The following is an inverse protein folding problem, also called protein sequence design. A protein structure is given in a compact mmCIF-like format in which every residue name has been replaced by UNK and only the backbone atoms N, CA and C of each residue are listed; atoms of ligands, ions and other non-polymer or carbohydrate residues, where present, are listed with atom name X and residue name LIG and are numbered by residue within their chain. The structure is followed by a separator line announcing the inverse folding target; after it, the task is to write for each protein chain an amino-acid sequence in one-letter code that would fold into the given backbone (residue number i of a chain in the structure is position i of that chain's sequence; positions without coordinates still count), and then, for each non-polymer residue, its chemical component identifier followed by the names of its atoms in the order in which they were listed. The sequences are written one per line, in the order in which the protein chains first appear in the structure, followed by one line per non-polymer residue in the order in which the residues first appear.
data_IF_536827760891
#
_entry.id   IF_536827760891
#
_cell.length_a   1.000
_cell.length_b   1.000
_cell.length_c   1.000
_cell.angle_alpha   90.00
_cell.angle_beta   90.00
_cell.angle_gamma   90.00
#
_symmetry.space_group_name_H-M   'P 1'
#
loop_
_entity.id
_entity.type
_entity.pdbx_description
1 polymer ?
#
# COMPACT_ATOMS: atom_id res chain seq x y z
N UNK A 1 -45.27 -15.17 11.18
CA UNK A 1 -44.16 -15.62 10.20
C UNK A 1 -43.35 -14.82 9.92
N UNK A 2 -43.73 -13.43 9.79
CA UNK A 2 -43.30 -12.31 9.59
C UNK A 2 -41.47 -12.36 10.67
N UNK A 3 -41.90 -12.14 11.78
CA UNK A 3 -40.95 -11.62 12.28
C UNK A 3 -39.68 -13.26 12.61
N UNK A 4 -39.84 -14.20 12.53
CA UNK A 4 -38.82 -15.13 11.80
C UNK A 4 -37.65 -15.04 10.61
N UNK A 5 -38.86 -14.44 9.53
CA UNK A 5 -38.50 -13.62 8.60
C UNK A 5 -36.76 -12.65 8.87
N UNK A 6 -37.68 -12.00 9.36
CA UNK A 6 -36.41 -10.76 9.96
C UNK A 6 -35.39 -10.78 10.20
N UNK A 7 -35.55 -11.75 11.65
CA UNK A 7 -34.53 -12.17 12.38
C UNK A 7 -33.41 -12.92 11.34
N UNK A 8 -33.64 -13.82 10.60
CA UNK A 8 -33.48 -14.30 9.61
C UNK A 8 -32.79 -13.65 8.74
N UNK A 9 -33.16 -12.62 8.36
CA UNK A 9 -32.59 -11.50 7.61
C UNK A 9 -31.07 -10.64 8.24
N UNK A 10 -31.62 -10.30 9.34
CA UNK A 10 -30.83 -9.51 10.48
C UNK A 10 -29.78 -10.90 10.36
N UNK A 11 -29.94 -12.00 10.77
CA UNK A 11 -28.71 -12.57 10.80
C UNK A 11 -27.68 -12.98 9.48
N UNK A 12 -28.05 -13.14 8.33
CA UNK A 12 -27.84 -13.36 7.16
C UNK A 12 -26.96 -11.69 6.80
N UNK A 13 -27.41 -10.53 7.05
CA UNK A 13 -26.54 -9.59 6.93
C UNK A 13 -25.46 -9.11 7.71
N UNK A 14 -25.73 -9.50 8.96
CA UNK A 14 -24.45 -9.40 10.30
C UNK A 14 -23.39 -10.44 10.16
N UNK A 15 -24.16 -12.01 9.23
CA UNK A 15 -22.84 -12.77 8.64
C UNK A 15 -22.06 -12.21 7.59
N UNK A 16 -22.70 -11.65 6.74
CA UNK A 16 -22.19 -10.95 5.84
C UNK A 16 -21.21 -9.42 5.96
N UNK A 17 -21.61 -8.82 7.11
CA UNK A 17 -20.89 -8.38 7.30
C UNK A 17 -19.43 -8.70 8.54
N UNK A 18 -19.16 -10.08 8.99
CA UNK A 18 -18.67 -10.48 9.86
C UNK A 18 -17.38 -10.80 9.06
N UNK A 19 -18.02 -11.54 7.43
CA UNK A 19 -17.40 -12.26 6.50
C UNK A 19 -17.09 -11.62 5.13
N UNK A 20 -17.38 -10.09 5.51
CA UNK A 20 -17.35 -8.93 4.42
C UNK A 20 -15.08 -8.85 4.69
N UNK A 21 -14.31 -9.71 4.49
CA UNK A 21 -12.92 -9.68 4.13
C UNK A 21 -12.62 -8.72 3.01
N UNK A 22 -13.06 -7.52 3.50
CA UNK A 22 -13.28 -6.62 2.55
C UNK A 22 -11.24 -5.87 2.56
N UNK A 23 -11.04 -6.24 3.52
CA UNK A 23 -9.47 -6.30 3.47
C UNK A 23 -8.68 -6.90 2.39
N UNK A 24 -8.89 -7.60 1.77
CA UNK A 24 -8.12 -8.91 0.99
C UNK A 24 -8.37 -8.60 -0.27
N UNK A 25 -7.49 -7.46 -1.34
CA UNK A 25 -7.53 -7.33 -2.24
C UNK A 25 -7.19 -8.22 -2.91
N UNK A 26 -6.99 -8.47 -4.53
CA UNK A 26 -6.45 -9.50 -5.24
C UNK A 26 -5.44 -8.97 -5.68
N UNK A 27 -4.66 -7.89 -4.92
CA UNK A 27 -3.31 -7.56 -5.30
C UNK A 27 -2.47 -8.86 -4.96
N UNK A 28 -2.50 -9.98 -3.93
CA UNK A 28 -1.55 -10.74 -4.16
C UNK A 28 -1.40 -11.62 -4.96
N UNK A 29 -2.38 -12.23 -5.83
CA UNK A 29 -2.61 -12.64 -6.80
C UNK A 29 -2.86 -11.95 -8.34
N UNK A 30 -2.19 -10.51 -8.10
CA UNK A 30 -2.17 -9.88 -9.54
C UNK A 30 -0.83 -9.76 -9.79
N UNK A 31 -0.14 -9.64 -8.25
CA UNK A 31 1.91 -9.50 -8.03
C UNK A 31 2.07 -10.77 -8.98
N UNK A 32 1.57 -11.80 -8.59
CA UNK A 32 2.00 -13.02 -8.91
C UNK A 32 1.87 -13.63 -10.40
N UNK A 33 0.83 -12.47 -10.96
CA UNK A 33 1.07 -12.80 -12.45
C UNK A 33 1.60 -12.04 -13.19
N UNK A 34 2.19 -10.78 -12.45
CA UNK A 34 2.69 -9.93 -13.38
C UNK A 34 5.06 -10.74 -13.03
N UNK A 35 4.84 -11.15 -11.76
CA UNK A 35 6.06 -11.72 -11.25
C UNK A 35 6.51 -12.94 -11.86
N UNK A 36 5.34 -13.57 -11.75
CA UNK A 36 5.41 -15.04 -13.00
C UNK A 36 6.09 -14.49 -14.28
N UNK A 37 5.36 -13.68 -15.05
CA UNK A 37 5.22 -13.27 -16.23
C UNK A 37 6.94 -12.53 -16.54
N UNK A 38 7.05 -11.95 -16.08
CA UNK A 38 8.62 -11.20 -15.77
C UNK A 38 9.78 -12.02 -15.75
N UNK A 39 9.25 -12.83 -14.86
CA UNK A 39 10.65 -14.25 -14.36
C UNK A 39 10.42 -15.62 -15.75
N UNK A 40 9.45 -15.81 -16.46
CA UNK A 40 9.76 -16.45 -17.53
C UNK A 40 9.88 -15.65 -18.35
N UNK A 41 10.41 -14.54 -18.53
CA UNK A 41 11.06 -13.55 -19.70
C UNK A 41 10.52 -12.82 -20.61
N UNK A 42 9.21 -12.92 -20.29
CA UNK A 42 7.43 -12.02 -20.67
C UNK A 42 7.76 -10.77 -20.24
N UNK A 43 8.66 -10.20 -20.05
CA UNK A 43 8.86 -8.34 -19.64
C UNK A 43 7.87 -7.45 -20.12
N UNK A 44 7.34 -7.61 -21.50
CA UNK A 44 6.47 -6.68 -22.19
C UNK A 44 5.04 -7.12 -21.63
N UNK A 45 4.82 -8.11 -21.39
CA UNK A 45 3.46 -8.87 -20.41
C UNK A 45 3.09 -8.30 -19.21
N UNK A 46 4.18 -8.39 -18.97
CA UNK A 46 4.19 -8.35 -17.45
C UNK A 46 3.90 -7.04 -17.26
N UNK A 47 4.63 -5.91 -17.93
CA UNK A 47 4.45 -4.32 -17.81
C UNK A 47 2.93 -3.83 -18.03
N UNK A 48 2.53 -4.77 -19.28
CA UNK A 48 1.42 -4.33 -19.77
C UNK A 48 0.28 -4.66 -18.53
N UNK A 49 0.47 -6.00 -17.96
CA UNK A 49 -0.43 -6.13 -17.11
C UNK A 49 -0.47 -5.57 -15.73
N UNK A 50 0.72 -5.35 -15.28
CA UNK A 50 0.86 -4.02 -14.21
C UNK A 50 0.23 -2.49 -14.51
N UNK A 51 0.50 -2.45 -15.88
CA UNK A 51 0.03 -1.16 -16.60
C UNK A 51 -2.08 -1.25 -16.35
N UNK A 52 -2.40 -2.24 -17.02
CA UNK A 52 -3.40 -1.85 -16.76
C UNK A 52 -4.10 -2.00 -15.62
N UNK A 53 -3.61 -3.08 -14.85
CA UNK A 53 -4.42 -3.37 -13.53
C UNK A 53 -4.08 -1.88 -12.60
N UNK A 54 -3.20 -0.99 -12.53
CA UNK A 54 -2.99 0.06 -11.90
C UNK A 54 -3.57 1.13 -12.66
N UNK A 55 -4.06 1.13 -13.55
CA UNK A 55 -4.90 2.52 -13.97
C UNK A 55 -6.41 1.92 -14.07
N UNK A 56 -6.26 0.65 -13.01
CA UNK A 56 -7.86 0.52 -12.50
C UNK A 56 -8.01 0.91 -11.18
N UNK A 57 -6.73 0.51 -10.74
CA UNK A 57 -6.32 0.71 -9.25
C UNK A 57 -5.31 1.60 -8.59
N UNK A 58 -4.65 2.83 -9.63
CA UNK A 58 -4.30 3.73 -9.12
C UNK A 58 -3.84 3.76 -7.46
N UNK A 59 -4.23 3.71 -6.68
CA UNK A 59 -3.81 3.63 -5.20
C UNK A 59 -3.57 2.48 -4.37
N UNK A 60 -3.46 1.52 -5.52
CA UNK A 60 -3.15 0.19 -4.85
C UNK A 60 -1.34 0.08 -4.56
N UNK A 61 -1.46 0.81 -3.20
CA UNK A 61 0.27 0.65 -2.50
C UNK A 61 1.07 -1.06 -3.24
N UNK A 62 0.09 -2.13 -2.73
CA UNK A 62 0.85 -3.57 -3.31
C UNK A 62 1.64 -3.93 -4.87
N UNK A 63 0.69 -3.56 -5.72
CA UNK A 63 0.61 -3.26 -6.65
C UNK A 63 1.87 -2.43 -7.24
N UNK A 64 1.70 -1.26 -6.60
CA UNK A 64 2.59 -0.25 -7.54
C UNK A 64 4.11 -0.91 -6.56
N UNK A 65 4.31 -1.03 -5.35
CA UNK A 65 5.51 -1.04 -5.21
C UNK A 65 6.25 -2.71 -5.87
N UNK A 66 5.30 -3.60 -5.58
CA UNK A 66 5.65 -5.27 -6.66
C UNK A 66 6.13 -4.38 -8.34
N UNK A 67 5.12 -3.73 -8.86
CA UNK A 67 6.05 -3.33 -10.12
C UNK A 67 7.03 -2.55 -10.06
N UNK A 68 7.23 -2.10 -9.16
CA UNK A 68 8.39 -0.99 -8.92
C UNK A 68 9.82 -1.74 -8.78
N UNK A 69 9.32 -2.92 -8.20
CA UNK A 69 10.61 -4.26 -8.19
C UNK A 69 11.35 -4.48 -9.28
N UNK A 70 9.92 -5.03 -9.48
CA UNK A 70 10.34 -5.87 -11.27
C UNK A 70 10.80 -4.44 -12.20
N UNK A 71 10.49 -2.98 -12.07
CA UNK A 71 11.30 -2.14 -12.75
C UNK A 71 12.59 -2.19 -12.54
N UNK A 72 12.78 -1.91 -11.06
CA UNK A 72 14.49 -2.11 -10.72
C UNK A 72 14.99 -3.06 -10.89
N UNK A 73 14.32 -4.36 -11.32
CA UNK A 73 15.42 -5.71 -11.32
C UNK A 73 15.40 -6.08 -12.72
N UNK A 74 14.34 -4.67 -13.94
CA UNK A 74 14.88 -4.88 -15.52
C UNK A 74 16.10 -3.70 -15.68
N UNK A 75 16.09 -3.05 -14.70
CA UNK A 75 17.54 -1.44 -14.71
C UNK A 75 16.58 -0.43 -14.85
N UNK A 76 15.60 -0.25 -15.20
CA UNK A 76 14.56 0.70 -15.63
C UNK A 76 13.76 1.45 -14.32
N UNK A 77 15.42 1.90 -13.67
CA UNK A 77 15.16 2.90 -11.68
C UNK A 77 14.54 4.19 -12.49
N UNK A 78 14.47 4.91 -13.47
CA UNK A 78 14.00 6.36 -13.59
C UNK A 78 12.38 5.79 -13.45
N UNK A 79 11.82 4.63 -14.62
CA UNK A 79 10.18 4.52 -14.69
C UNK A 79 9.94 3.78 -13.22
N UNK A 80 10.53 2.70 -11.94
CA UNK A 80 10.38 2.67 -10.87
C UNK A 80 9.76 3.90 -10.45
N UNK A 81 10.94 4.97 -10.16
CA UNK A 81 10.37 5.97 -9.44
C UNK A 81 9.27 6.88 -9.85
N UNK A 82 9.37 6.88 -11.23
CA UNK A 82 7.84 7.51 -12.10
C UNK A 82 6.33 6.90 -11.52
N UNK A 83 6.64 5.72 -11.39
CA UNK A 83 5.72 4.67 -10.74
C UNK A 83 5.21 5.39 -9.45
N UNK A 84 6.38 4.94 -8.65
CA UNK A 84 6.29 5.74 -6.57
C UNK A 84 5.80 6.09 -6.68
N UNK A 85 6.34 7.33 -7.37
CA UNK A 85 5.86 8.88 -7.00
C UNK A 85 4.86 9.20 -6.77
N UNK A 86 3.75 8.96 -8.10
CA UNK A 86 2.43 8.97 -8.00
C UNK A 86 1.18 9.43 -7.44
N UNK A 87 1.87 7.93 -5.73
CA UNK A 87 1.21 7.88 -4.96
C UNK A 87 1.39 9.03 -3.91
N UNK A 88 2.77 9.03 -3.16
CA UNK A 88 3.13 9.81 -1.97
C UNK A 88 3.05 10.81 -2.63
N UNK A 89 2.62 11.71 -3.97
CA UNK A 89 3.02 12.77 -4.45
C UNK A 89 1.67 13.54 -3.96
N UNK A 90 2.00 14.83 -3.26
CA UNK A 90 0.64 15.61 -2.60
C UNK A 90 -0.06 15.21 -1.44
N UNK A 91 -0.25 14.10 -1.13
CA UNK A 91 -0.62 13.19 0.09
C UNK A 91 0.36 13.16 1.43
N UNK A 92 -0.16 13.09 2.50
CA UNK A 92 0.56 12.58 3.75
C UNK A 92 1.00 11.63 4.16
N UNK A 93 2.20 10.89 4.59
CA UNK A 93 2.22 9.53 4.90
C UNK A 93 1.53 8.98 6.30
N UNK A 94 0.99 8.35 6.25
CA UNK A 94 0.26 7.31 7.01
C UNK A 94 1.23 5.68 7.20
N UNK A 95 -0.01 4.61 8.25
CA UNK A 95 0.76 2.96 7.97
C UNK A 95 0.44 2.56 6.76
N UNK A 96 -0.51 2.69 5.86
CA UNK A 96 -1.06 1.82 4.71
C UNK A 96 0.05 2.51 3.07
N UNK A 97 0.72 4.06 3.17
CA UNK A 97 0.93 4.35 1.98
C UNK A 97 2.92 4.46 2.56
N UNK A 98 3.09 3.93 3.57
CA UNK A 98 4.57 4.58 4.30
C UNK A 98 5.61 3.76 3.17
N UNK A 99 5.39 2.74 2.84
CA UNK A 99 6.63 1.65 2.04
C UNK A 99 6.70 2.59 0.87
N UNK A 100 5.81 3.23 0.15
CA UNK A 100 5.96 3.97 -1.00
C UNK A 100 6.78 5.06 -0.49
N UNK A 101 6.79 5.82 0.90
CA UNK A 101 7.63 6.88 1.14
C UNK A 101 8.98 6.51 1.08
N UNK A 102 9.08 5.20 2.19
CA UNK A 102 10.38 4.66 1.91
C UNK A 102 11.03 4.48 0.42
N UNK A 103 10.35 3.93 -0.23
CA UNK A 103 10.63 3.33 -1.85
C UNK A 103 11.01 4.43 -2.67
N UNK A 104 10.48 5.60 -2.99
CA UNK A 104 10.29 6.82 -3.28
C UNK A 104 11.42 7.67 -2.96
N UNK A 105 12.19 7.94 -1.40
CA UNK A 105 13.00 8.58 -1.20
C UNK A 105 14.16 7.85 -1.75
N UNK A 106 14.21 6.28 -1.38
CA UNK A 106 15.82 5.59 -2.26
C UNK A 106 15.55 5.85 -3.64
N UNK A 107 14.84 5.70 -4.68
CA UNK A 107 14.52 6.18 -6.00
C UNK A 107 14.53 7.17 -6.45
N UNK A 108 14.51 8.17 -5.84
CA UNK A 108 14.58 9.76 -5.66
C UNK A 108 16.22 9.71 -5.49
N UNK A 109 16.63 9.56 -4.55
CA UNK A 109 18.13 9.52 -4.37
C UNK A 109 19.14 9.00 -5.48
N UNK A 110 18.57 7.56 -5.81
CA UNK A 110 19.43 6.92 -7.35
C UNK A 110 18.79 7.48 -8.70
N UNK A 111 18.34 8.43 -8.70
CA UNK A 111 17.93 9.24 -10.14
C UNK A 111 18.22 10.78 -10.41
N UNK A 112 19.02 10.79 -8.65
CA UNK A 112 19.52 12.38 -8.37
C UNK A 112 18.93 13.39 -8.16
N UNK A 113 17.39 13.11 -7.65
CA UNK A 113 16.55 14.15 -6.89
C UNK A 113 16.52 13.91 -5.15
N UNK A 114 17.78 14.91 -4.98
CA UNK A 114 18.04 14.85 -3.56
C UNK A 114 16.85 15.57 -2.62
N UNK A 115 16.25 17.13 -3.52
CA UNK A 115 15.20 17.45 -2.63
C UNK A 115 13.80 16.79 -2.54
N UNK A 116 13.65 16.04 -3.49
CA UNK A 116 12.75 14.98 -3.48
C UNK A 116 12.02 14.36 -2.31
N UNK A 117 14.05 13.40 -2.27
CA UNK A 117 14.27 12.12 -1.18
C UNK A 117 14.34 13.17 0.46
N UNK A 118 14.87 14.62 0.37
CA UNK A 118 15.01 14.92 1.47
C UNK A 118 12.98 14.95 2.28
N UNK A 119 12.04 15.49 1.10
CA UNK A 119 11.29 15.19 1.48
C UNK A 119 10.51 14.27 1.59
N UNK A 120 10.80 13.13 1.08
CA UNK A 120 10.35 12.14 1.83
C UNK A 120 10.46 11.87 3.18
N UNK A 121 11.90 11.84 3.44
CA UNK A 121 12.24 11.48 4.64
C UNK A 121 11.56 12.86 5.69
N UNK A 122 11.36 13.94 5.64
CA UNK A 122 10.64 14.77 6.62
C UNK A 122 8.99 14.32 6.42
N UNK A 123 8.26 13.83 5.73
CA UNK A 123 7.06 12.51 5.82
C UNK A 123 7.49 11.50 6.75
N UNK A 124 8.35 10.65 6.41
CA UNK A 124 8.30 9.26 7.34
C UNK A 124 8.81 10.44 8.92
N UNK A 125 9.70 11.15 9.09
CA UNK A 125 10.05 11.53 10.58
C UNK A 125 8.64 12.08 11.46
N UNK A 126 7.58 12.86 10.54
CA UNK A 126 6.61 12.99 11.17
C UNK A 126 5.46 12.10 11.43
N UNK A 127 5.42 11.00 10.37
CA UNK A 127 4.74 9.38 11.07
C UNK A 127 5.12 8.80 11.79
N UNK A 128 6.52 8.93 12.26
CA UNK A 128 7.46 7.98 12.90
C UNK A 128 6.45 8.95 14.32
N UNK A 129 7.31 10.15 14.51
CA UNK A 129 7.13 10.63 15.77
C UNK A 129 5.50 10.79 16.25
N UNK A 130 4.22 10.96 15.30
CA UNK A 130 2.96 10.24 15.53
C UNK A 130 2.86 9.18 15.87
N UNK A 131 3.46 8.26 15.37
CA UNK A 131 3.00 7.13 15.75
C UNK A 131 3.83 6.78 17.34
N UNK A 132 5.02 7.36 17.61
CA UNK A 132 5.33 7.28 18.72
C UNK A 132 4.87 8.15 20.34
N UNK A 133 4.33 9.09 19.47
CA UNK A 133 3.10 9.91 20.44
C UNK A 133 2.37 9.09 21.08
N UNK A 134 1.35 8.29 19.82
CA UNK A 134 0.44 7.30 20.03
C UNK A 134 0.81 6.34 21.27
N UNK A 135 1.91 5.56 21.05
CA UNK A 135 2.28 4.50 21.89
C UNK A 135 2.14 5.11 23.05
N UNK A 136 3.11 6.41 23.41
CA UNK A 136 3.53 6.85 24.63
C UNK A 136 2.03 7.04 26.19
N UNK A 137 1.38 7.64 24.95
CA UNK A 137 0.05 7.79 25.41
C UNK A 137 -0.86 6.53 25.69
N UNK A 138 -1.16 5.54 25.28
CA UNK A 138 -1.59 4.44 24.92
C UNK A 138 -0.78 3.86 26.19
N UNK A 139 0.66 3.73 26.74
CA UNK A 139 0.85 2.89 28.14
C UNK A 139 1.00 4.04 29.03
N UNK A 140 0.42 5.55 29.15
CA UNK A 140 0.30 6.42 30.67
C UNK A 140 -1.15 5.88 30.35
N UNK A 141 -2.22 5.85 29.79
CA UNK A 141 -3.67 5.35 30.13
C UNK A 141 -3.86 3.95 30.56
N UNK A 142 -2.98 3.25 29.93
CA UNK A 142 -2.88 1.55 30.10
C UNK A 142 -2.57 1.73 32.10
N UNK A 143 -1.68 2.17 32.29
CA UNK A 143 -0.48 2.44 33.67
C UNK A 143 -2.14 3.25 35.00
N UNK A 144 -2.53 3.88 34.40
CA UNK A 144 -3.48 4.75 35.42
C UNK A 144 -5.16 4.37 35.16
N UNK A 145 -5.38 2.78 34.32
CA UNK A 145 -5.94 1.86 34.60
C UNK A 145 -5.82 0.85 35.23
N UNK A 146 -4.86 0.53 35.61
CA UNK A 146 -3.93 -0.54 36.39
C UNK A 146 -4.13 -0.43 37.95
N UNK A 147 -5.35 0.49 38.46
CA UNK A 147 -5.49 0.65 40.46
C UNK A 147 -7.23 0.10 40.47
#
# INVERSE_FOLDING_TARGET
MQLCQLKFMIFLRWEKELFDWQDDDDSCFQCGIGESLFYEGKKDEAYRHYGKWLAENPQNTNGINSFCWILIENGDVSKAYSVVRKVPWGVSCYADNSVLFMRAKQLAEQVGNHEESKWYQQQLDKFQESTRNWEMAEEKMMDMTSC
#
